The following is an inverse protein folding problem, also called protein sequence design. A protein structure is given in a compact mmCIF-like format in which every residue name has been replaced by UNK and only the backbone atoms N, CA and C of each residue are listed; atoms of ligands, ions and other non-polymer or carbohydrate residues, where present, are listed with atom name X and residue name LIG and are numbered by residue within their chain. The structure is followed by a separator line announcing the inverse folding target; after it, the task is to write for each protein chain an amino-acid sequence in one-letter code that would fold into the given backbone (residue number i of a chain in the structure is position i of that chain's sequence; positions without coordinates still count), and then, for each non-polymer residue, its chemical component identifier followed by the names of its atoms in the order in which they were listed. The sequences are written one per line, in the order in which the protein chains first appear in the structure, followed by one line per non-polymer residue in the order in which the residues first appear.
data_IF_402998117004
#
_entry.id   IF_402998117004
#
_cell.length_a   1.000
_cell.length_b   1.000
_cell.length_c   1.000
_cell.angle_alpha   90.00
_cell.angle_beta   90.00
_cell.angle_gamma   90.00
#
_symmetry.space_group_name_H-M   'P 1'
#
loop_
_entity.id
_entity.type
_entity.pdbx_description
1 polymer ?
#
# COMPACT_ATOMS: atom_id res chain seq x y z
N UNK A 1 -25.73 -24.52 -3.91
CA UNK A 1 -25.37 -24.50 -2.21
C UNK A 1 -23.60 -24.00 -2.39
N UNK A 2 -22.77 -24.94 -2.56
CA UNK A 2 -21.31 -25.26 -2.04
C UNK A 2 -20.43 -23.60 -2.43
N UNK A 3 -20.92 -23.23 -3.86
CA UNK A 3 -20.15 -22.03 -4.36
C UNK A 3 -20.29 -20.71 -3.59
N UNK A 4 -21.88 -20.60 -2.84
CA UNK A 4 -22.17 -19.32 -1.49
C UNK A 4 -21.69 -19.89 -0.45
N UNK A 5 -21.46 -21.51 -0.14
CA UNK A 5 -20.71 -21.90 1.00
C UNK A 5 -18.96 -21.14 0.82
N UNK A 6 -18.50 -21.26 -0.48
CA UNK A 6 -17.30 -20.44 -0.60
C UNK A 6 -16.89 -19.10 -0.31
N UNK A 7 -18.38 -18.90 -0.75
CA UNK A 7 -17.94 -16.78 -0.58
C UNK A 7 -18.31 -16.49 1.11
N UNK A 8 -19.24 -17.27 1.05
CA UNK A 8 -19.17 -17.02 3.01
C UNK A 8 -18.12 -17.85 3.88
N UNK A 9 -17.11 -18.39 3.51
CA UNK A 9 -16.04 -18.67 3.97
C UNK A 9 -14.87 -17.84 3.79
N UNK A 10 -15.20 -17.24 3.10
CA UNK A 10 -14.11 -16.24 2.47
C UNK A 10 -14.76 -14.92 3.20
N UNK A 11 -15.70 -14.50 3.50
CA UNK A 11 -16.41 -13.33 4.07
C UNK A 11 -16.12 -13.53 5.68
N UNK A 12 -16.29 -14.76 6.26
CA UNK A 12 -16.47 -15.01 7.52
C UNK A 12 -15.01 -15.51 8.27
N UNK A 13 -13.71 -14.87 7.35
CA UNK A 13 -12.09 -15.30 7.66
C UNK A 13 -12.13 -16.55 8.16
N UNK A 14 -12.93 -17.17 7.57
CA UNK A 14 -12.67 -18.76 7.62
C UNK A 14 -11.00 -19.55 7.42
N UNK A 15 -10.01 -20.39 8.25
CA UNK A 15 -8.86 -20.43 7.68
C UNK A 15 -8.74 -21.73 6.94
N UNK A 16 -8.12 -21.80 6.21
CA UNK A 16 -7.42 -22.90 5.57
C UNK A 16 -7.72 -23.95 6.21
N UNK A 17 -7.47 -24.67 7.59
CA UNK A 17 -7.65 -25.85 8.33
C UNK A 17 -9.29 -25.62 8.72
N UNK A 18 -10.39 -24.84 8.97
CA UNK A 18 -11.56 -24.88 9.21
C UNK A 18 -12.36 -25.19 7.68
N UNK A 19 -11.67 -24.86 6.74
CA UNK A 19 -12.67 -25.36 5.65
C UNK A 19 -12.22 -26.92 5.19
N UNK A 20 -10.78 -27.03 5.51
CA UNK A 20 -10.60 -28.12 5.18
C UNK A 20 -11.21 -29.25 6.39
N UNK A 21 -11.67 -28.70 7.33
CA UNK A 21 -12.61 -29.94 8.61
C UNK A 21 -13.77 -29.76 8.17
N UNK A 22 -14.66 -28.29 7.63
CA UNK A 22 -15.77 -28.43 7.23
C UNK A 22 -16.28 -29.28 5.66
N UNK A 23 -15.14 -29.43 4.95
CA UNK A 23 -15.10 -30.36 4.05
C UNK A 23 -14.85 -31.75 3.87
N UNK A 24 -14.31 -32.08 5.41
CA UNK A 24 -14.47 -33.50 5.85
C UNK A 24 -13.21 -34.13 5.25
N UNK A 25 -11.73 -33.11 4.53
CA UNK A 25 -10.82 -33.18 4.24
C UNK A 25 -9.76 -33.86 5.01
N UNK A 26 -9.52 -32.81 6.37
CA UNK A 26 -8.14 -33.59 7.31
C UNK A 26 -8.62 -35.12 7.66
N UNK A 27 -9.11 -35.88 7.76
CA UNK A 27 -8.90 -37.02 8.00
C UNK A 27 -8.41 -37.73 6.72
N UNK A 28 -8.17 -37.12 5.92
CA UNK A 28 -7.97 -37.75 4.02
C UNK A 28 -6.19 -37.98 4.04
N UNK A 29 -5.66 -38.79 3.14
CA UNK A 29 -4.43 -38.77 3.19
C UNK A 29 -4.13 -37.96 1.80
N UNK A 30 -3.18 -37.16 1.50
CA UNK A 30 -3.07 -36.30 0.38
C UNK A 30 -3.55 -37.10 -1.08
N UNK A 31 -3.47 -38.42 -1.16
CA UNK A 31 -3.97 -38.75 -2.30
C UNK A 31 -4.89 -38.81 -2.15
N UNK A 32 -5.79 -39.70 -1.66
CA UNK A 32 -7.34 -39.36 -1.05
C UNK A 32 -8.37 -38.32 -1.07
N UNK A 33 -7.64 -37.07 -0.66
CA UNK A 33 -7.93 -36.05 -1.04
C UNK A 33 -8.29 -35.39 -2.13
N UNK A 34 -6.72 -35.75 -3.02
CA UNK A 34 -6.75 -34.79 -5.01
C UNK A 34 -8.39 -35.89 -5.28
N UNK A 35 -8.76 -37.14 -4.78
CA UNK A 35 -10.26 -37.83 -5.54
C UNK A 35 -11.62 -37.41 -5.04
N UNK A 36 -11.13 -36.64 -3.57
CA UNK A 36 -12.29 -36.29 -3.14
C UNK A 36 -13.19 -35.23 -3.98
N UNK A 37 -14.57 -35.68 -4.10
CA UNK A 37 -15.66 -34.61 -5.19
C UNK A 37 -15.28 -33.20 -4.18
N UNK A 38 -14.99 -33.10 -3.20
CA UNK A 38 -14.82 -32.12 -2.28
C UNK A 38 -13.84 -30.90 -2.57
N UNK A 39 -12.65 -31.52 -2.88
CA UNK A 39 -11.27 -30.96 -3.30
C UNK A 39 -11.42 -29.67 -4.10
N UNK A 40 -12.93 -29.51 -4.91
CA UNK A 40 -12.52 -28.45 -5.95
C UNK A 40 -13.13 -27.23 -5.27
N UNK A 41 -14.01 -27.36 -3.73
CA UNK A 41 -14.52 -26.37 -3.39
C UNK A 41 -13.51 -25.78 -2.45
N UNK A 42 -12.32 -26.42 -1.66
CA UNK A 42 -11.04 -26.22 -1.10
C UNK A 42 -10.10 -25.35 -2.06
N UNK A 43 -9.79 -25.80 -3.36
CA UNK A 43 -9.45 -24.77 -4.24
C UNK A 43 -9.74 -23.61 -4.76
N UNK A 44 -11.66 -23.16 -4.71
CA UNK A 44 -11.78 -22.79 -5.33
C UNK A 44 -11.55 -21.37 -3.70
N UNK A 45 -11.67 -21.92 -2.64
CA UNK A 45 -11.47 -21.42 -1.34
C UNK A 45 -9.89 -20.34 -1.34
N UNK A 46 -9.21 -21.56 -1.83
CA UNK A 46 -7.90 -21.02 -2.09
C UNK A 46 -7.76 -19.53 -2.86
N UNK A 47 -8.20 -20.49 -3.83
CA UNK A 47 -7.86 -19.11 -5.35
C UNK A 47 -8.56 -17.82 -4.77
N UNK A 48 -9.61 -17.83 -4.35
CA UNK A 48 -10.24 -16.79 -3.71
C UNK A 48 -9.36 -15.80 -2.54
N UNK A 49 -8.86 -16.63 -1.67
CA UNK A 49 -8.47 -16.02 -0.79
C UNK A 49 -6.98 -15.54 -1.13
N UNK A 50 -6.09 -16.00 -2.41
CA UNK A 50 -5.20 -15.38 -2.79
C UNK A 50 -5.39 -13.97 -3.80
N UNK A 51 -6.83 -14.08 -4.34
CA UNK A 51 -7.28 -12.82 -4.86
C UNK A 51 -7.70 -11.64 -4.31
N UNK A 52 -8.17 -12.25 -2.97
CA UNK A 52 -8.58 -11.35 -1.85
C UNK A 52 -6.97 -10.57 -1.31
N UNK A 53 -5.85 -11.30 -1.20
CA UNK A 53 -4.31 -10.90 -1.17
C UNK A 53 -3.83 -10.06 -1.79
N UNK A 54 -4.57 -10.22 -3.21
CA UNK A 54 -3.51 -9.58 -4.69
C UNK A 54 -4.38 -8.08 -4.80
N UNK A 55 -6.06 -8.65 -4.40
CA UNK A 55 -6.43 -7.05 -4.53
C UNK A 55 -6.81 -5.86 -3.24
N UNK A 56 -6.09 -6.79 -2.31
CA UNK A 56 -5.71 -5.72 -0.92
C UNK A 56 -4.66 -5.19 -1.32
N UNK A 57 -3.29 -5.84 -1.71
CA UNK A 57 -1.82 -5.43 -2.35
C UNK A 57 -2.21 -4.13 -3.46
N UNK A 58 -3.20 -4.68 -4.32
CA UNK A 58 -2.85 -3.80 -5.50
C UNK A 58 -4.03 -2.56 -5.09
N UNK A 59 -5.12 -2.34 -4.05
CA UNK A 59 -5.54 -1.54 -3.80
C UNK A 59 -4.08 -0.55 -2.51
N UNK A 60 -3.84 -0.79 -1.71
CA UNK A 60 -2.48 -0.44 -1.26
C UNK A 60 -1.59 0.28 -1.87
N UNK A 61 -1.32 -0.41 -2.90
CA UNK A 61 0.01 -0.20 -4.26
C UNK A 61 -0.87 1.40 -4.83
N UNK A 62 -1.73 1.46 -5.06
CA UNK A 62 -2.64 2.63 -5.73
C UNK A 62 -2.92 3.65 -5.12
N UNK A 63 -3.11 3.37 -3.81
CA UNK A 63 -3.41 4.45 -3.17
C UNK A 63 -2.27 4.68 -2.37
N UNK A 64 -0.66 3.92 -2.83
CA UNK A 64 0.22 4.57 -1.94
C UNK A 64 0.79 5.71 -2.11
N UNK A 65 0.73 6.92 -1.46
CA UNK A 65 1.21 8.00 -2.33
C UNK A 65 2.76 7.75 -1.67
N UNK A 66 3.41 8.16 -3.10
CA UNK A 66 4.88 8.62 -3.17
C UNK A 66 5.32 9.67 -2.20
N UNK A 67 7.00 9.69 -1.79
CA UNK A 67 7.45 10.24 -1.26
C UNK A 67 7.19 11.56 -2.17
N UNK A 68 7.81 11.14 -3.26
CA UNK A 68 8.03 12.94 -4.55
C UNK A 68 6.50 13.02 -4.88
N UNK A 69 5.35 12.36 -4.79
CA UNK A 69 3.92 12.98 -4.96
C UNK A 69 3.82 13.89 -3.27
N UNK A 70 3.91 13.49 -2.49
CA UNK A 70 3.50 14.02 -0.34
C UNK A 70 4.68 15.18 -0.72
N UNK A 71 5.92 15.29 -0.88
CA UNK A 71 6.50 16.40 -1.34
C UNK A 71 6.53 17.64 -2.17
N UNK A 72 5.85 17.42 -3.02
CA UNK A 72 5.62 17.72 -4.32
C UNK A 72 4.37 18.55 -4.26
N UNK A 73 3.17 17.75 -3.41
CA UNK A 73 1.94 18.49 -2.46
C UNK A 73 2.13 19.51 -1.60
N UNK A 74 3.15 19.04 -0.46
CA UNK A 74 3.52 20.09 0.11
C UNK A 74 4.39 21.51 0.01
N UNK A 75 4.90 21.55 -1.13
CA UNK A 75 6.16 22.74 -1.60
C UNK A 75 4.47 23.08 -2.67
N UNK A 76 3.46 23.14 -3.13
CA UNK A 76 2.28 23.62 -3.56
C UNK A 76 1.47 24.06 -2.47
N UNK A 77 1.51 24.06 -1.26
CA UNK A 77 0.87 23.86 0.08
C UNK A 77 1.34 25.31 0.42
N UNK A 78 2.60 24.67 0.92
CA UNK A 78 3.50 26.14 1.71
C UNK A 78 3.66 27.38 0.45
N UNK A 79 3.77 27.37 -0.82
CA UNK A 79 3.44 28.53 -1.57
C UNK A 79 2.34 29.06 -1.68
N UNK A 80 1.08 28.16 -1.72
CA UNK A 80 0.23 28.95 -1.07
C UNK A 80 -0.17 29.43 0.08
N UNK A 81 0.20 29.16 0.84
CA UNK A 81 -0.29 29.77 2.48
C UNK A 81 1.00 30.40 2.82
N UNK A 82 2.15 30.99 1.98
CA UNK A 82 3.28 32.04 1.96
C UNK A 82 3.99 31.85 3.06
N UNK A 83 4.33 30.28 3.40
CA UNK A 83 5.44 29.67 4.53
C UNK A 83 6.33 30.42 4.06
N UNK A 84 7.42 30.58 5.17
CA UNK A 84 8.46 31.40 5.39
C UNK A 84 9.61 30.31 4.49
N UNK A 85 10.40 31.17 3.88
CA UNK A 85 11.93 30.39 3.07
C UNK A 85 12.27 29.66 4.48
N UNK A 86 12.78 30.14 5.41
CA UNK A 86 13.57 29.48 6.76
C UNK A 86 12.77 28.53 7.24
N UNK A 87 11.39 28.42 7.61
CA UNK A 87 10.44 27.44 7.77
C UNK A 87 10.55 26.02 7.01
N UNK A 88 10.57 26.36 5.70
CA UNK A 88 10.57 25.04 4.88
C UNK A 88 11.66 25.02 4.77
N UNK A 89 12.92 25.46 4.82
CA UNK A 89 14.46 25.13 4.73
C UNK A 89 14.53 24.00 6.07
N UNK A 90 13.64 24.38 7.57
CA UNK A 90 13.54 23.60 8.48
C UNK A 90 13.02 22.22 8.57
N UNK A 91 12.17 22.68 8.04
CA UNK A 91 10.78 21.34 7.86
C UNK A 91 11.57 20.59 7.07
N UNK A 92 12.27 20.58 6.06
CA UNK A 92 13.14 19.67 5.44
C UNK A 92 14.26 19.29 5.83
N UNK A 93 14.80 19.55 6.98
CA UNK A 93 15.58 19.18 7.96
C UNK A 93 16.72 19.83 6.88
N UNK A 94 16.91 20.76 6.15
CA UNK A 94 18.63 21.39 5.46
C UNK A 94 18.75 22.70 6.26
N UNK A 95 18.37 23.11 7.91
CA UNK A 95 18.95 24.18 8.34
C UNK A 95 20.39 23.89 8.90
N UNK A 96 20.70 22.81 9.24
CA UNK A 96 21.94 22.38 9.31
C UNK A 96 23.06 21.64 8.79
N UNK A 97 22.57 22.11 7.59
CA UNK A 97 23.50 21.16 5.94
C UNK A 97 24.24 22.25 5.46
N UNK A 98 25.50 21.89 4.99
CA UNK A 98 26.26 22.65 4.62
C UNK A 98 26.93 22.27 3.31
N UNK A 99 27.38 23.11 2.37
CA UNK A 99 28.69 22.76 1.49
C UNK A 99 28.05 20.88 0.59
N UNK A 100 28.92 20.05 0.51
CA UNK A 100 28.25 18.70 -0.16
C UNK A 100 26.92 18.27 0.85
N UNK A 101 27.55 18.17 1.85
CA UNK A 101 26.03 17.61 2.58
C UNK A 101 24.73 17.86 2.35
N UNK A 102 24.98 19.37 2.09
CA UNK A 102 22.83 20.16 1.16
C UNK A 102 23.06 19.61 -0.06
N UNK A 103 23.77 19.58 -0.44
CA UNK A 103 23.93 19.38 -2.15
C UNK A 103 23.34 18.04 -2.36
N UNK A 104 23.68 17.16 -1.48
CA UNK A 104 23.49 15.74 -2.01
C UNK A 104 22.30 15.05 -0.84
N UNK A 105 21.56 15.96 -0.61
CA UNK A 105 20.32 16.08 0.77
C UNK A 105 19.34 15.30 -0.56
N UNK A 106 18.29 14.49 -0.28
CA UNK A 106 17.24 14.16 -0.58
C UNK A 106 15.95 15.03 -0.79
N UNK A 107 16.26 16.41 0.03
CA UNK A 107 15.06 17.07 0.00
C UNK A 107 15.50 18.56 -0.59
N UNK A 108 16.77 19.03 -1.17
CA UNK A 108 16.85 19.96 -1.88
C UNK A 108 16.84 19.87 -2.95
N UNK A 109 15.76 19.24 -3.58
CA UNK A 109 15.35 19.42 -5.02
C UNK A 109 14.00 20.10 -4.84
N UNK A 110 13.46 19.72 -3.52
CA UNK A 110 12.16 20.54 -3.14
C UNK A 110 11.89 21.87 -2.41
N UNK A 111 13.31 22.00 -1.98
CA UNK A 111 13.81 23.23 -1.55
C UNK A 111 13.72 24.14 -2.59
N UNK A 112 14.47 23.86 -3.62
CA UNK A 112 14.53 24.49 -4.74
C UNK A 112 12.82 24.88 -5.68
N UNK A 113 12.60 24.17 -5.62
CA UNK A 113 11.10 23.85 -6.33
C UNK A 113 10.44 25.16 -5.51
N UNK A 114 10.08 25.07 -4.21
CA UNK A 114 9.27 25.91 -3.31
C UNK A 114 10.12 27.21 -3.65
N UNK A 115 11.72 27.49 -3.60
CA UNK A 115 12.23 28.95 -3.93
C UNK A 115 11.52 29.62 -5.11
N UNK A 116 11.59 28.61 -6.07
CA UNK A 116 11.35 29.39 -7.69
C UNK A 116 9.66 29.24 -7.74
N UNK A 117 8.82 28.27 -7.31
CA UNK A 117 7.82 28.93 -6.93
C UNK A 117 7.06 29.94 -6.33
N UNK A 118 7.49 30.26 -5.27
CA UNK A 118 7.04 31.28 -4.42
C UNK A 118 7.77 32.72 -4.90
N UNK A 119 9.07 32.70 -6.04
CA UNK A 119 9.04 33.91 -6.53
C UNK A 119 8.46 34.19 -8.07
N UNK A 120 7.60 33.36 -8.39
CA UNK A 120 6.86 33.67 -9.72
C UNK A 120 5.65 33.96 -9.30
N UNK A 121 5.20 34.15 -7.51
CA UNK A 121 4.15 34.21 -6.75
C UNK A 121 4.20 35.52 -6.58
N UNK A 122 5.54 36.31 -6.61
CA UNK A 122 5.20 37.87 -6.02
C UNK A 122 5.61 38.19 -7.49
N UNK A 123 5.77 38.32 -8.39
CA UNK A 123 5.69 39.05 -9.32
C UNK A 123 4.50 39.08 -10.21
#
# INVERSE_FOLDING_TARGET
FMTMRVEDWLRSIKTTDDVKKLLGLDTLSADAMKLSPNVKYYDQFLAGRVNNIVARANYVSRNAMTYDEYMSNSVKSWVKSGKSVDDVKKELGLDKLSGEALRNHINIKYYDKFLTLTKLKVE
#
